data_IF_708353899029
#
_entry.id   IF_708353899029
#
_cell.length_a   1.000
_cell.length_b   1.000
_cell.length_c   1.000
_cell.angle_alpha   90.00
_cell.angle_beta   90.00
_cell.angle_gamma   90.00
#
_symmetry.space_group_name_H-M   'P 1'
#
loop_
_entity.id
_entity.type
_entity.pdbx_description
1 polymer ?
#
# COMPACT_ATOMS: atom_id res chain seq x y z
N UNK A 1 -37.26 58.05 30.40
CA UNK A 1 -36.31 57.87 29.52
C UNK A 1 -34.64 56.59 29.60
N UNK A 2 -34.65 56.30 31.12
CA UNK A 2 -34.08 55.37 31.68
C UNK A 2 -34.39 53.85 31.34
N UNK A 3 -35.80 53.17 31.34
CA UNK A 3 -36.05 52.14 31.17
C UNK A 3 -35.87 51.60 29.88
N UNK A 4 -35.91 52.36 28.59
CA UNK A 4 -35.46 52.37 27.10
C UNK A 4 -33.81 52.09 27.18
N UNK A 5 -33.15 52.58 27.79
CA UNK A 5 -31.63 52.13 27.76
C UNK A 5 -31.30 51.22 28.05
N UNK A 6 -31.75 51.08 29.64
CA UNK A 6 -31.62 49.06 29.95
C UNK A 6 -32.04 48.14 29.27
N UNK A 7 -33.67 48.58 28.08
CA UNK A 7 -33.77 47.61 27.39
C UNK A 7 -32.80 47.63 26.61
N UNK A 8 -32.17 48.25 25.91
CA UNK A 8 -31.02 47.81 24.57
C UNK A 8 -29.90 47.23 24.91
N UNK A 9 -29.58 47.98 26.35
CA UNK A 9 -28.02 47.73 26.79
C UNK A 9 -28.09 45.51 27.13
N UNK A 10 -29.28 44.92 27.33
CA UNK A 10 -29.46 43.57 27.52
C UNK A 10 -29.30 43.35 26.26
N UNK A 11 -30.17 43.52 25.64
CA UNK A 11 -30.24 42.98 23.95
C UNK A 11 -28.85 42.99 23.09
N UNK A 12 -28.19 43.86 23.02
CA UNK A 12 -26.24 43.86 22.80
C UNK A 12 -25.87 43.05 23.83
N UNK A 13 -25.71 43.27 24.90
CA UNK A 13 -24.87 42.27 25.88
C UNK A 13 -25.74 40.68 25.41
N UNK A 14 -27.01 39.89 25.25
CA UNK A 14 -27.36 38.88 24.88
C UNK A 14 -27.26 38.58 23.15
N UNK A 15 -26.80 39.74 22.07
CA UNK A 15 -26.29 39.34 21.05
C UNK A 15 -24.58 39.13 21.15
N UNK A 16 -23.92 39.52 21.57
CA UNK A 16 -22.89 39.74 22.06
C UNK A 16 -21.95 38.63 22.72
N UNK A 17 -22.97 38.26 23.70
CA UNK A 17 -22.79 36.71 24.23
C UNK A 17 -23.19 35.77 23.30
N UNK A 18 -24.09 35.56 22.54
CA UNK A 18 -24.04 34.98 21.70
C UNK A 18 -23.48 34.51 20.36
N UNK A 19 -22.97 35.44 19.80
CA UNK A 19 -21.49 36.00 18.65
C UNK A 19 -20.47 35.42 19.39
N UNK A 20 -20.21 35.30 20.89
CA UNK A 20 -18.82 34.65 21.27
C UNK A 20 -18.90 33.41 21.54
N UNK A 21 -20.46 32.44 21.66
CA UNK A 21 -20.74 31.11 21.61
C UNK A 21 -20.69 30.52 20.68
N UNK A 22 -21.07 31.29 19.25
CA UNK A 22 -20.42 30.68 17.95
C UNK A 22 -19.20 30.61 17.36
N UNK A 23 -18.45 31.61 18.11
CA UNK A 23 -16.90 31.40 17.62
C UNK A 23 -16.08 30.31 18.16
N UNK A 24 -16.28 29.58 19.31
CA UNK A 24 -15.84 28.54 20.10
C UNK A 24 -16.06 26.95 19.06
N UNK A 25 -17.06 26.86 18.47
CA UNK A 25 -16.83 25.96 17.18
C UNK A 25 -16.25 25.47 16.60
N UNK A 26 -15.01 26.38 16.78
CA UNK A 26 -13.67 25.67 15.56
C UNK A 26 -13.12 24.69 16.44
N UNK A 27 -14.14 23.21 16.32
CA UNK A 27 -13.39 21.74 16.76
C UNK A 27 -11.95 21.69 15.92
N UNK A 28 -10.94 21.35 16.89
CA UNK A 28 -9.55 20.96 16.42
C UNK A 28 -9.84 19.73 15.14
N UNK A 29 -9.19 20.08 13.69
CA UNK A 29 -9.40 19.23 13.21
C UNK A 29 -8.75 18.01 13.31
N UNK A 30 -9.01 16.75 13.28
CA UNK A 30 -8.10 15.32 13.58
C UNK A 30 -6.94 15.42 12.74
N UNK A 31 -5.77 14.98 13.27
CA UNK A 31 -4.66 15.31 12.58
C UNK A 31 -4.39 13.91 11.81
N UNK A 32 -3.40 13.83 10.24
CA UNK A 32 -3.82 12.87 9.42
C UNK A 32 -2.73 12.23 9.90
N UNK A 33 -2.29 10.94 9.59
CA UNK A 33 -1.52 9.85 9.76
C UNK A 33 -1.11 9.48 8.97
N UNK A 34 0.33 9.89 7.92
CA UNK A 34 0.84 8.94 6.81
C UNK A 34 1.56 7.63 6.98
N UNK A 35 0.97 6.98 6.29
CA UNK A 35 2.21 5.31 6.24
C UNK A 35 2.74 4.96 5.21
N UNK A 36 4.06 4.12 5.29
CA UNK A 36 4.20 3.53 3.75
C UNK A 36 4.22 2.05 3.74
N UNK A 37 4.77 1.51 2.72
CA UNK A 37 4.86 -0.11 2.33
C UNK A 37 6.00 0.11 2.58
N UNK A 38 7.03 -0.66 3.38
CA UNK A 38 8.59 -0.39 3.44
C UNK A 38 9.02 -2.00 3.73
N UNK A 39 10.32 -2.00 3.47
CA UNK A 39 11.02 -2.75 3.46
C UNK A 39 11.65 -3.16 5.12
N UNK A 40 10.99 -4.20 6.06
CA UNK A 40 11.32 -4.37 6.94
C UNK A 40 12.79 -5.08 7.38
N UNK A 41 13.20 -5.66 6.56
CA UNK A 41 14.51 -6.15 6.95
C UNK A 41 15.91 -5.07 6.44
N UNK A 42 16.95 -5.31 7.30
CA UNK A 42 18.18 -4.64 7.14
C UNK A 42 19.03 -5.57 5.77
N UNK A 43 18.78 -6.00 5.30
CA UNK A 43 19.30 -6.55 3.64
C UNK A 43 19.81 -5.48 3.00
N UNK A 44 20.46 -5.43 3.01
CA UNK A 44 21.44 -4.64 1.73
C UNK A 44 21.51 -5.34 0.80
N UNK A 45 20.98 -4.40 -0.57
CA UNK A 45 21.10 -4.91 -1.75
C UNK A 45 22.44 -5.19 -2.02
N UNK A 46 23.14 -6.23 -1.58
CA UNK A 46 24.49 -6.68 -1.66
C UNK A 46 24.12 -7.99 -2.55
N UNK A 47 23.62 -7.30 -3.60
CA UNK A 47 22.90 -8.91 -4.76
C UNK A 47 24.32 -8.82 -5.46
N UNK A 48 24.53 -10.01 -6.25
CA UNK A 48 26.02 -10.05 -7.31
C UNK A 48 25.53 -10.00 -8.73
N UNK A 49 25.77 -9.08 -9.80
CA UNK A 49 25.41 -8.88 -10.71
C UNK A 49 25.71 -9.77 -11.91
N UNK A 50 25.79 -11.12 -11.44
CA UNK A 50 25.34 -12.54 -12.30
C UNK A 50 24.21 -12.63 -11.92
N UNK A 51 23.39 -13.13 -13.42
CA UNK A 51 22.33 -13.88 -13.26
C UNK A 51 21.30 -12.89 -14.25
N UNK A 52 20.18 -13.71 -14.50
CA UNK A 52 19.47 -13.20 -15.18
C UNK A 52 18.72 -12.12 -15.11
N UNK A 53 18.70 -11.43 -16.00
CA UNK A 53 18.01 -10.16 -16.20
C UNK A 53 16.55 -9.86 -15.81
N UNK A 54 16.11 -10.04 -15.19
CA UNK A 54 14.25 -9.98 -14.33
C UNK A 54 13.98 -8.48 -14.36
N UNK A 55 12.57 -8.29 -15.38
CA UNK A 55 11.58 -7.57 -15.46
C UNK A 55 10.29 -7.59 -14.35
N UNK A 56 10.28 -6.83 -13.82
CA UNK A 56 8.78 -7.07 -13.08
C UNK A 56 7.81 -5.90 -13.30
N UNK A 57 6.63 -6.35 -14.04
CA UNK A 57 5.50 -5.63 -14.40
C UNK A 57 4.77 -6.29 -15.43
N UNK A 58 3.23 -5.79 -15.97
CA UNK A 58 2.83 -4.70 -14.97
C UNK A 58 2.36 -5.63 -14.08
N UNK A 59 2.34 -4.00 -12.80
CA UNK A 59 1.76 -5.24 -11.44
C UNK A 59 0.39 -4.11 -11.55
N UNK A 60 -1.01 -4.85 -11.54
CA UNK A 60 -2.08 -4.17 -11.77
C UNK A 60 -3.09 -4.33 -10.46
N UNK A 61 -3.12 -3.17 -10.18
CA UNK A 61 -4.52 -3.60 -8.25
C UNK A 61 -5.65 -3.04 -8.77
N UNK A 62 -6.44 -3.17 -7.90
CA UNK A 62 -7.72 -2.85 -7.89
C UNK A 62 -8.10 -1.27 -7.59
N UNK A 63 -9.03 -0.76 -7.91
CA UNK A 63 -9.51 0.77 -8.06
C UNK A 63 -9.65 0.94 -6.72
N UNK A 64 -9.89 -0.14 -5.52
CA UNK A 64 -10.47 0.42 -4.56
C UNK A 64 -9.26 0.89 -3.21
N UNK A 65 -8.06 0.32 -3.44
CA UNK A 65 -6.95 0.17 -2.72
C UNK A 65 -6.07 1.04 -3.21
N UNK A 66 -6.19 1.38 -4.57
CA UNK A 66 -5.16 1.84 -5.41
C UNK A 66 -5.69 3.96 -5.12
N UNK A 67 -5.48 3.97 -3.92
CA UNK A 67 -5.87 5.46 -3.74
C UNK A 67 -5.40 6.22 -2.54
N UNK A 68 -5.31 7.33 -2.09
CA UNK A 68 -4.41 7.69 -0.94
C UNK A 68 -5.18 7.50 1.04
N UNK A 69 -5.93 7.27 0.48
CA UNK A 69 -7.01 6.25 1.83
C UNK A 69 -6.52 5.37 2.36
N UNK A 70 -6.35 4.27 3.24
CA UNK A 70 -6.50 3.15 3.73
C UNK A 70 -7.81 2.76 3.75
N UNK A 71 -7.58 1.32 2.76
CA UNK A 71 -8.82 0.93 2.76
C UNK A 71 -9.08 -0.45 3.77
N UNK A 72 -9.87 -0.85 4.50
CA UNK A 72 -10.12 -1.60 5.76
C UNK A 72 -11.24 -2.24 5.42
N UNK A 73 -11.67 -3.60 5.44
CA UNK A 73 -12.87 -4.22 5.17
C UNK A 73 -12.75 -4.69 6.73
N UNK A 74 -14.73 -3.80 6.79
CA UNK A 74 -15.56 -4.14 7.97
C UNK A 74 -15.91 -5.69 8.13
N UNK A 75 -16.58 -5.93 6.50
CA UNK A 75 -17.11 -7.38 6.57
C UNK A 75 -16.88 -7.59 5.09
N UNK A 76 -17.71 -9.10 4.65
CA UNK A 76 -17.57 -9.51 3.09
C UNK A 76 -18.02 -8.20 2.49
N UNK A 77 -18.61 -7.57 2.30
CA UNK A 77 -18.93 -6.15 1.50
C UNK A 77 -19.15 -5.03 2.32
N UNK A 78 -18.65 -4.82 2.91
CA UNK A 78 -18.46 -3.42 3.92
C UNK A 78 -16.85 -2.75 3.70
N UNK A 79 -16.39 -2.00 2.99
CA UNK A 79 -15.27 -1.36 3.62
C UNK A 79 -15.56 0.13 4.24
N UNK A 80 -14.52 0.05 4.78
CA UNK A 80 -13.72 1.93 5.94
C UNK A 80 -12.68 2.35 4.75
N UNK A 81 -13.27 3.44 4.37
CA UNK A 81 -12.25 4.55 3.91
C UNK A 81 -11.74 5.51 4.70
N UNK A 82 -10.32 5.02 4.92
CA UNK A 82 -9.74 6.46 6.33
C UNK A 82 -9.67 7.54 6.00
N UNK A 83 -10.43 8.41 6.82
CA UNK A 83 -10.26 9.87 6.38
C UNK A 83 -8.65 10.23 6.69
N UNK A 84 -8.51 9.95 7.86
CA UNK A 84 -7.59 10.13 8.23
C UNK A 84 -6.04 9.35 8.48
N UNK A 85 -6.13 8.07 8.33
CA UNK A 85 -4.91 7.36 7.75
C UNK A 85 -4.31 7.07 6.01
N UNK A 86 -3.69 7.75 5.65
CA UNK A 86 -3.54 7.56 4.57
C UNK A 86 -1.61 7.38 3.86
N UNK A 87 -1.72 6.80 2.89
CA UNK A 87 -0.58 6.23 1.96
C UNK A 87 -0.20 7.98 2.02
N UNK A 88 1.42 7.93 2.34
CA UNK A 88 2.15 8.94 2.09
C UNK A 88 2.50 9.10 0.09
N UNK A 89 2.85 7.96 -0.36
CA UNK A 89 3.36 8.13 -1.68
C UNK A 89 2.16 7.03 -2.17
N UNK A 90 1.82 6.85 -4.02
CA UNK A 90 0.91 6.14 -4.71
C UNK A 90 1.24 4.63 -3.50
N UNK A 91 0.25 4.08 -3.71
CA UNK A 91 0.48 2.49 -2.77
C UNK A 91 0.86 1.67 -4.27
N UNK A 92 0.75 2.00 -5.23
CA UNK A 92 1.07 1.28 -6.81
C UNK A 92 2.92 1.21 -6.77
N UNK A 93 3.26 2.35 -6.78
CA UNK A 93 4.27 2.66 -6.49
C UNK A 93 5.30 1.94 -5.20
N UNK A 94 4.45 2.15 -4.38
CA UNK A 94 5.50 1.09 -2.73
C UNK A 94 4.91 -0.16 -3.22
N UNK A 95 4.23 -0.97 -3.45
CA UNK A 95 4.08 -2.44 -4.06
C UNK A 95 5.17 -2.65 -4.98
N UNK A 96 5.49 -1.86 -5.98
CA UNK A 96 5.67 -2.47 -7.32
C UNK A 96 7.70 -2.01 -6.44
N UNK A 97 7.99 -1.33 -6.17
CA UNK A 97 9.15 -1.05 -5.23
C UNK A 97 9.59 -2.25 -4.30
N UNK A 98 8.50 -2.39 -3.35
CA UNK A 98 8.86 -3.65 -2.53
C UNK A 98 8.94 -5.42 -3.15
N UNK A 99 8.08 -5.38 -4.24
CA UNK A 99 8.29 -6.41 -4.69
C UNK A 99 9.50 -6.73 -5.56
N UNK A 100 10.13 -5.42 -6.37
CA UNK A 100 11.63 -6.05 -6.54
C UNK A 100 12.49 -5.71 -5.42
N UNK A 101 12.45 -5.17 -4.88
CA UNK A 101 13.27 -5.36 -3.32
C UNK A 101 13.45 -6.57 -3.00
N UNK A 102 12.06 -7.22 -2.30
CA UNK A 102 11.57 -8.57 -2.07
C UNK A 102 12.46 -9.90 -3.39
N UNK A 103 12.37 -9.54 -4.85
CA UNK A 103 12.61 -10.63 -5.38
C UNK A 103 14.52 -10.78 -5.45
N UNK A 104 15.09 -9.45 -5.42
CA UNK A 104 16.47 -9.10 -5.51
C UNK A 104 16.61 -9.56 -4.32
N UNK A 105 16.50 -9.58 -3.16
CA UNK A 105 17.05 -10.12 -2.09
C UNK A 105 16.45 -11.56 -2.11
N UNK A 106 15.53 -12.22 -2.36
CA UNK A 106 15.91 -13.78 -2.54
C UNK A 106 16.24 -14.51 -3.34
N UNK A 107 16.32 -13.57 -4.57
CA UNK A 107 17.23 -14.19 -5.78
C UNK A 107 18.60 -13.68 -5.58
N UNK A 108 18.95 -12.93 -4.48
CA UNK A 108 20.44 -12.56 -4.72
C UNK A 108 20.96 -11.85 -5.63
N UNK A 109 20.57 -11.54 -6.34
CA UNK A 109 20.43 -10.64 -8.02
C UNK A 109 19.78 -9.24 -7.92
N UNK A 110 21.23 -8.29 -8.18
CA UNK A 110 20.81 -6.86 -8.47
C UNK A 110 19.96 -6.37 -9.56
N UNK A 111 19.58 -7.56 -10.52
CA UNK A 111 19.31 -7.56 -12.27
C UNK A 111 17.97 -7.90 -12.29
N UNK A 112 17.09 -7.03 -11.12
CA UNK A 112 16.11 -6.83 -11.18
C UNK A 112 15.47 -5.82 -11.13
N UNK A 113 14.46 -5.55 -12.10
CA UNK A 113 14.18 -3.86 -12.49
C UNK A 113 12.11 -3.80 -12.36
N UNK A 114 12.01 -2.98 -12.11
CA UNK A 114 10.63 -2.82 -12.19
C UNK A 114 9.86 -2.03 -13.47
N UNK A 115 9.20 -2.42 -14.13
CA UNK A 115 8.94 -2.11 -15.70
C UNK A 115 7.51 -1.37 -15.46
N UNK A 116 7.55 -0.58 -16.55
CA UNK A 116 8.12 0.13 -17.68
C UNK A 116 9.14 0.88 -17.23
N UNK A 117 10.43 0.72 -17.79
CA UNK A 117 11.81 1.77 -17.68
C UNK A 117 11.51 2.38 -18.54
N UNK A 118 12.26 3.67 -18.62
CA UNK A 118 12.45 4.73 -19.41
C UNK A 118 13.12 4.25 -19.89
N UNK A 119 14.55 4.35 -19.49
CA UNK A 119 16.25 4.43 -19.66
C UNK A 119 16.12 2.66 -20.72
N UNK A 120 15.40 2.18 -21.33
CA UNK A 120 15.48 0.86 -22.23
C UNK A 120 16.72 0.40 -22.52
N UNK A 121 17.12 -0.63 -22.56
CA UNK A 121 17.41 -2.28 -23.43
C UNK A 121 18.53 -2.92 -22.39
N UNK A 122 17.76 -3.37 -21.97
CA UNK A 122 18.05 -4.58 -21.44
C UNK A 122 17.45 -5.90 -21.85
N UNK A 123 18.18 -6.90 -22.80
CA UNK A 123 17.05 -7.66 -23.31
C UNK A 123 16.73 -8.99 -21.49
N UNK A 124 15.40 -9.04 -21.39
CA UNK A 124 14.95 -9.43 -20.32
C UNK A 124 15.17 -10.97 -20.61
N UNK A 125 15.82 -11.15 -19.65
CA UNK A 125 15.22 -13.53 -19.41
C UNK A 125 14.36 -13.99 -18.99
N UNK A 126 13.73 -12.89 -18.15
CA UNK A 126 12.44 -13.27 -17.70
C UNK A 126 11.27 -12.20 -17.35
N UNK A 127 10.36 -11.93 -17.87
CA UNK A 127 9.50 -11.36 -17.37
C UNK A 127 8.33 -11.59 -16.54
N UNK A 128 8.26 -10.61 -15.10
CA UNK A 128 7.17 -11.10 -14.35
C UNK A 128 5.82 -10.30 -14.56
N UNK A 129 4.89 -11.31 -14.39
CA UNK A 129 3.27 -10.17 -14.61
C UNK A 129 2.77 -10.41 -13.32
N UNK A 130 1.74 -9.32 -13.13
CA UNK A 130 1.05 -9.06 -11.64
C UNK A 130 -0.02 -8.82 -11.10
N UNK A 131 -1.26 -9.38 -10.75
CA UNK A 131 -1.99 -9.20 -11.14
C UNK A 131 -2.67 -9.25 -9.26
N UNK A 132 -2.99 -8.36 -8.86
CA UNK A 132 -3.56 -8.33 -7.29
C UNK A 132 -4.71 -8.45 -7.21
N UNK A 133 -5.68 -9.34 -7.30
CA UNK A 133 -7.49 -9.19 -6.92
C UNK A 133 -7.65 -8.38 -6.16
N UNK A 134 -7.25 -9.16 -4.45
CA UNK A 134 -7.54 -8.62 -3.51
C UNK A 134 -5.74 -7.99 -2.80
N UNK A 135 -5.99 -6.98 -2.17
CA UNK A 135 -5.05 -6.65 -0.81
C UNK A 135 -5.20 -5.62 -0.08
N UNK A 136 -6.41 -6.52 1.17
CA UNK A 136 -7.15 -5.52 2.02
C UNK A 136 -6.95 -6.46 3.12
N UNK A 137 -7.52 -5.67 4.90
CA UNK A 137 -7.27 -5.94 6.00
C UNK A 137 -8.29 -6.06 6.42
N UNK A 138 -8.69 -6.38 8.02
CA UNK A 138 -9.65 -5.92 9.29
C UNK A 138 -8.83 -5.52 10.39
N UNK A 139 -8.90 -4.52 10.66
CA UNK A 139 -8.01 -4.14 12.18
C UNK A 139 -8.11 -5.20 12.68
N UNK A 140 -7.01 -5.62 14.05
CA UNK A 140 -7.44 -6.71 14.77
C UNK A 140 -7.35 -8.46 14.18
N UNK A 141 -7.59 -8.53 13.14
CA UNK A 141 -7.62 -9.94 11.92
C UNK A 141 -6.42 -10.13 11.35
N UNK A 142 -6.78 -10.10 10.05
CA UNK A 142 -5.87 -10.07 9.16
C UNK A 142 -6.00 -9.54 7.94
N UNK A 143 -5.05 -9.59 7.00
CA UNK A 143 -4.76 -9.10 6.00
C UNK A 143 -4.91 -10.28 4.62
N UNK A 144 -5.18 -9.76 3.65
CA UNK A 144 -5.56 -11.14 2.50
C UNK A 144 -5.30 -10.60 1.52
N UNK A 145 -4.08 -11.18 0.79
CA UNK A 145 -3.91 -10.59 -0.36
C UNK A 145 -3.90 -11.85 -1.44
N UNK A 146 -4.81 -11.11 -2.73
CA UNK A 146 -4.81 -13.02 -3.53
C UNK A 146 -4.04 -11.77 -4.52
N UNK A 147 -3.63 -12.71 -5.32
CA UNK A 147 -2.83 -12.42 -6.30
C UNK A 147 -2.61 -13.82 -7.43
N UNK A 148 -2.80 -13.11 -9.00
CA UNK A 148 -2.12 -13.86 -10.16
C UNK A 148 -0.99 -13.20 -10.87
N UNK A 149 -0.13 -13.94 -10.63
CA UNK A 149 1.04 -13.75 -11.25
C UNK A 149 1.72 -15.02 -12.81
N UNK A 150 2.17 -14.43 -13.21
CA UNK A 150 2.98 -15.16 -14.46
C UNK A 150 4.65 -14.44 -14.74
N UNK A 151 5.37 -15.72 -15.40
CA UNK A 151 6.38 -15.42 -15.57
C UNK A 151 6.58 -15.96 -17.05
N UNK A 152 7.01 -15.40 -17.74
CA UNK A 152 7.66 -15.41 -19.54
C UNK A 152 8.95 -15.11 -19.69
N UNK A 153 9.08 -15.89 -20.34
CA UNK A 153 10.76 -16.39 -21.50
C UNK A 153 10.98 -15.13 -21.95
N UNK A 154 12.21 -14.97 -22.61
CA UNK A 154 12.97 -13.65 -23.17
C UNK A 154 12.09 -13.37 -24.65
N UNK A 155 11.15 -14.18 -24.82
CA UNK A 155 10.56 -14.34 -25.98
C UNK A 155 9.04 -13.80 -25.88
N UNK A 156 8.54 -13.55 -24.63
CA UNK A 156 7.26 -13.15 -23.89
C UNK A 156 6.56 -14.10 -24.18
N UNK A 157 7.21 -15.34 -24.12
CA UNK A 157 6.07 -16.73 -24.16
C UNK A 157 5.74 -16.88 -22.65
N UNK A 158 5.04 -17.01 -21.93
CA UNK A 158 4.10 -17.54 -20.55
C UNK A 158 4.75 -18.91 -20.69
N UNK A 159 5.74 -18.64 -19.47
CA UNK A 159 6.21 -20.40 -18.83
C UNK A 159 5.32 -21.02 -17.52
N UNK A 160 4.97 -19.56 -17.13
CA UNK A 160 4.12 -20.30 -15.43
C UNK A 160 3.33 -19.19 -15.05
N UNK A 161 1.99 -19.96 -14.79
CA UNK A 161 1.18 -18.84 -14.11
C UNK A 161 0.69 -19.55 -12.66
N UNK A 162 0.44 -18.95 -11.78
CA UNK A 162 -0.15 -19.37 -10.58
C UNK A 162 -0.92 -17.89 -9.91
N UNK A 163 -1.45 -18.91 -8.66
CA UNK A 163 -2.94 -18.23 -8.13
C UNK A 163 -1.70 -18.00 -6.24
N UNK A 164 -1.39 -16.91 -5.86
CA UNK A 164 -1.18 -16.73 -4.70
C UNK A 164 -2.25 -16.48 -3.41
N UNK A 165 -3.00 -16.79 -2.32
CA UNK A 165 -3.86 -16.83 -1.53
C UNK A 165 -2.61 -16.69 0.16
N UNK A 166 -2.14 -15.41 -0.13
CA UNK A 166 -1.44 -14.75 1.44
C UNK A 166 -2.83 -14.70 2.52
N UNK A 167 -2.18 -14.94 3.87
CA UNK A 167 -2.92 -14.36 4.91
C UNK A 167 -2.09 -14.05 5.87
N UNK A 168 -2.06 -13.19 6.64
CA UNK A 168 -1.32 -12.25 7.54
C UNK A 168 -1.97 -12.15 8.56
N UNK A 169 -1.45 -12.25 10.04
CA UNK A 169 -2.61 -11.85 11.07
C UNK A 169 -2.45 -10.57 11.50
N UNK A 170 -2.98 -9.92 11.58
CA UNK A 170 -2.92 -7.98 12.10
C UNK A 170 -2.62 -8.42 13.75
N UNK A 171 -1.43 -8.18 14.04
CA UNK A 171 -1.35 -8.18 15.88
C UNK A 171 -1.87 -6.72 16.48
N UNK A 172 -2.88 -6.18 16.42
CA UNK A 172 -3.54 -5.25 17.07
C UNK A 172 -4.67 -4.38 16.13
N UNK A 173 -5.30 -3.39 17.03
CA UNK A 173 -6.52 -2.64 16.03
C UNK A 173 -5.70 -1.43 15.12
N UNK A 174 -4.72 -1.40 15.01
CA UNK A 174 -3.85 -0.16 14.87
C UNK A 174 -3.73 0.03 13.29
N UNK A 175 -3.82 0.97 12.63
CA UNK A 175 -3.33 0.81 11.06
C UNK A 175 -1.65 0.67 11.22
N UNK A 176 -0.85 0.89 12.06
CA UNK A 176 0.49 0.40 11.89
C UNK A 176 0.81 -0.84 11.81
N UNK A 177 -0.45 -1.61 12.64
CA UNK A 177 -0.41 -3.39 12.75
C UNK A 177 -0.52 -3.77 11.16
N UNK A 178 -1.83 -3.17 10.85
CA UNK A 178 -2.46 -3.81 9.37
C UNK A 178 -1.19 -3.08 8.17
N UNK A 179 -0.18 -2.14 8.63
CA UNK A 179 0.91 -1.76 7.52
C UNK A 179 1.58 -3.04 7.65
N UNK A 180 2.10 -3.40 8.92
CA UNK A 180 3.20 -4.34 8.91
C UNK A 180 2.66 -5.48 8.45
N UNK A 181 1.04 -5.85 8.55
CA UNK A 181 1.16 -7.29 8.03
C UNK A 181 0.85 -7.13 6.43
N UNK A 182 0.34 -6.15 6.31
CA UNK A 182 0.45 -6.14 4.48
C UNK A 182 2.02 -6.26 4.05
N UNK A 183 3.15 -5.23 4.72
CA UNK A 183 4.52 -5.63 4.46
C UNK A 183 4.49 -7.06 4.43
N UNK A 184 3.86 -7.61 5.02
CA UNK A 184 4.68 -9.24 5.63
C UNK A 184 3.95 -10.38 4.56
N UNK A 185 2.71 -9.93 3.73
CA UNK A 185 1.99 -10.92 2.66
C UNK A 185 2.67 -10.44 1.58
N UNK A 186 3.22 -8.97 1.25
CA UNK A 186 3.73 -8.88 -0.59
C UNK A 186 5.11 -9.44 0.08
N UNK A 187 6.08 -9.64 1.17
CA UNK A 187 7.59 -10.42 1.25
C UNK A 187 7.17 -11.67 0.62
N UNK A 188 6.09 -12.42 1.41
CA UNK A 188 5.68 -13.59 1.02
C UNK A 188 5.06 -14.22 -0.26
N UNK A 189 4.73 -13.01 -1.01
CA UNK A 189 4.77 -13.22 -2.30
C UNK A 189 5.69 -12.92 -3.08
N UNK A 190 6.91 -11.87 -2.46
CA UNK A 190 8.11 -11.96 -3.51
C UNK A 190 8.63 -13.03 -3.33
N UNK A 191 8.51 -13.80 -2.25
CA UNK A 191 9.35 -15.23 -1.79
C UNK A 191 8.58 -16.47 -2.92
N UNK A 192 7.54 -15.88 -2.86
CA UNK A 192 6.98 -17.80 -3.67
C UNK A 192 7.30 -17.15 -4.93
N UNK A 193 7.21 -15.94 -5.57
CA UNK A 193 7.50 -15.72 -7.29
C UNK A 193 9.17 -15.68 -7.12
N UNK A 194 9.90 -15.72 -6.44
CA UNK A 194 11.58 -15.97 -6.67
C UNK A 194 11.95 -17.45 -6.73
N UNK A 195 11.15 -18.42 -5.45
CA UNK A 195 11.04 -19.86 -5.90
C UNK A 195 11.01 -20.10 -6.59
N UNK A 196 9.97 -19.60 -7.60
CA UNK A 196 9.09 -20.24 -8.99
C UNK A 196 10.35 -19.78 -9.96
N UNK A 197 10.70 -18.71 -9.85
CA UNK A 197 11.58 -18.05 -10.96
C UNK A 197 13.25 -18.58 -10.86
N UNK A 198 13.87 -19.02 -10.16
CA UNK A 198 14.71 -19.63 -9.45
C UNK A 198 14.96 -20.80 -10.16
N UNK A 199 13.38 -22.14 -10.46
CA UNK A 199 13.72 -23.45 -10.95
C UNK A 199 13.76 -23.17 -12.49
N UNK A 200 13.22 -21.80 -13.06
CA UNK A 200 13.23 -21.48 -14.58
C UNK A 200 14.89 -21.08 -15.07
N UNK A 201 15.50 -20.35 -14.02
CA UNK A 201 17.05 -19.60 -14.38
C UNK A 201 17.83 -21.01 -14.42
N UNK A 202 17.90 -22.19 -13.73
CA UNK A 202 18.75 -23.28 -13.39
C UNK A 202 18.94 -24.30 -14.56
N UNK A 203 17.62 -23.72 -15.60
CA UNK A 203 17.28 -24.60 -16.96
C UNK A 203 17.66 -23.92 -17.71
#
# INVERSE_FOLDING_TARGET
MTLFKQCKMVFVSGFILSVLLLISACGTSQKTDFYQLEETSDASLVGVEKGCIIGVGPINLPEYINRPQIVTRKSEHHFNVSEFNRWIEPVNDSINRLLVINLSNNLNSNRVYWLPRNDRQYPLDLRIAIDIGRFDGQLGKEVILESRWSIYDKNDKPTLTRVSLIKEPVNGESYSALVVAMNRALQQLGKEIAQASSTLIVK
#
